data_IF_611302598253
#
_entry.id   IF_611302598253
#
_cell.length_a   1.000
_cell.length_b   1.000
_cell.length_c   1.000
_cell.angle_alpha   90.00
_cell.angle_beta   90.00
_cell.angle_gamma   90.00
#
_symmetry.space_group_name_H-M   'P 1'
#
loop_
_entity.id
_entity.type
_entity.pdbx_description
1 polymer ?
#
# COMPACT_ATOMS: atom_id res chain seq x y z
N UNK A 1 19.81 0.23 -20.83
CA UNK A 1 20.17 -0.50 -19.50
C UNK A 1 18.90 -1.02 -18.94
N UNK A 2 18.27 -1.84 -18.69
CA UNK A 2 17.29 -2.59 -18.35
C UNK A 2 17.88 -2.90 -16.64
N UNK A 3 17.19 -2.00 -15.79
CA UNK A 3 17.39 -2.09 -14.21
C UNK A 3 16.34 -3.12 -13.52
N UNK A 4 16.53 -4.15 -13.04
CA UNK A 4 15.43 -5.03 -12.78
C UNK A 4 15.36 -4.53 -11.58
N UNK A 5 13.40 -4.26 -11.33
CA UNK A 5 13.33 -3.65 -10.05
C UNK A 5 12.78 -4.95 -9.88
N UNK A 6 13.86 -5.99 -8.62
CA UNK A 6 13.77 -6.47 -7.56
C UNK A 6 11.87 -6.75 -6.85
N UNK A 7 11.40 -7.33 -7.12
CA UNK A 7 9.94 -7.57 -6.62
C UNK A 7 10.06 -8.22 -5.48
N UNK A 8 10.84 -7.29 -4.05
CA UNK A 8 10.98 -7.73 -3.13
C UNK A 8 9.57 -8.25 -2.28
N UNK A 9 9.00 -9.36 -2.87
CA UNK A 9 7.87 -10.11 -1.94
C UNK A 9 8.49 -10.43 -0.37
N UNK A 10 7.81 -9.45 0.06
CA UNK A 10 7.64 -9.60 1.44
C UNK A 10 8.03 -10.94 1.77
N UNK A 11 9.25 -11.61 2.62
CA UNK A 11 9.06 -12.64 3.25
C UNK A 11 8.43 -12.66 4.79
N UNK A 12 6.88 -12.64 4.42
CA UNK A 12 6.07 -12.70 5.70
C UNK A 12 6.05 -13.85 5.94
N UNK A 13 6.19 -14.98 5.76
CA UNK A 13 6.52 -16.41 6.01
C UNK A 13 7.13 -16.85 7.53
N UNK A 14 8.17 -16.16 8.04
CA UNK A 14 8.77 -16.67 9.26
C UNK A 14 8.25 -16.39 10.59
N UNK A 15 7.05 -16.00 10.88
CA UNK A 15 6.69 -15.85 12.17
C UNK A 15 6.91 -17.51 12.81
N UNK A 16 7.74 -18.00 13.49
CA UNK A 16 8.39 -19.26 13.97
C UNK A 16 8.15 -19.00 15.53
N UNK A 17 7.18 -19.66 16.50
CA UNK A 17 6.79 -19.62 17.43
C UNK A 17 7.65 -18.89 18.61
N UNK A 18 7.20 -17.27 18.76
CA UNK A 18 8.04 -16.50 19.57
C UNK A 18 6.92 -16.05 20.25
N UNK A 19 7.23 -15.58 21.90
CA UNK A 19 6.35 -15.68 22.47
C UNK A 19 5.35 -14.51 22.78
N UNK A 20 3.97 -14.45 23.35
CA UNK A 20 3.22 -13.33 22.81
C UNK A 20 4.03 -12.16 22.68
N UNK A 21 4.15 -11.69 23.75
CA UNK A 21 5.27 -10.49 23.87
C UNK A 21 6.20 -10.08 22.51
N UNK A 22 6.65 -11.23 21.99
CA UNK A 22 7.46 -11.38 20.19
C UNK A 22 6.53 -10.64 19.74
N UNK A 23 5.46 -11.90 19.50
CA UNK A 23 4.56 -11.74 18.16
C UNK A 23 4.21 -10.14 18.80
N UNK A 24 3.39 -9.31 19.78
CA UNK A 24 3.06 -8.01 19.53
C UNK A 24 3.96 -6.99 19.33
N UNK A 25 5.27 -7.21 19.59
CA UNK A 25 6.05 -6.86 18.89
C UNK A 25 6.51 -6.48 17.67
N UNK A 26 6.40 -7.70 17.00
CA UNK A 26 6.70 -7.99 15.56
C UNK A 26 5.31 -7.30 14.62
N UNK A 27 3.93 -7.33 15.39
CA UNK A 27 2.99 -6.83 15.09
C UNK A 27 2.71 -5.39 14.77
N UNK A 28 3.34 -4.86 15.98
CA UNK A 28 3.35 -3.31 16.07
C UNK A 28 4.83 -3.34 15.03
N UNK A 29 5.74 -3.70 15.02
CA UNK A 29 6.73 -3.69 13.93
C UNK A 29 5.59 -3.34 12.38
N UNK A 30 5.26 -4.70 12.16
CA UNK A 30 4.44 -4.87 10.68
C UNK A 30 3.48 -3.51 10.39
N UNK A 31 3.22 -2.76 11.87
CA UNK A 31 2.08 -2.15 11.30
C UNK A 31 2.70 -0.61 11.35
N UNK A 32 3.22 -0.24 11.98
CA UNK A 32 4.69 0.86 11.55
C UNK A 32 5.26 1.17 10.10
N UNK A 33 5.68 -0.17 9.99
CA UNK A 33 6.23 -0.73 8.22
C UNK A 33 4.86 0.04 7.29
N UNK A 34 4.05 -0.23 7.26
CA UNK A 34 2.27 -0.51 6.46
C UNK A 34 2.16 0.84 6.35
N UNK A 35 1.99 1.87 7.73
CA UNK A 35 1.81 3.30 7.84
C UNK A 35 2.91 3.99 7.38
N UNK A 36 3.66 3.89 7.39
CA UNK A 36 5.48 4.48 7.04
C UNK A 36 4.67 3.94 5.46
N UNK A 37 4.74 2.95 5.20
CA UNK A 37 5.27 2.81 3.20
C UNK A 37 3.34 3.33 2.89
N UNK A 38 2.61 3.89 3.50
CA UNK A 38 1.40 4.20 3.43
C UNK A 38 1.68 5.70 3.16
N UNK A 39 2.33 6.49 4.20
CA UNK A 39 2.34 7.74 3.67
C UNK A 39 3.10 8.13 2.43
N UNK A 40 4.30 7.06 2.26
CA UNK A 40 4.99 7.51 1.25
C UNK A 40 4.35 6.97 -0.19
N UNK A 41 3.17 6.69 -0.44
CA UNK A 41 2.46 6.06 -0.97
C UNK A 41 1.62 7.04 -1.56
N UNK A 42 1.04 7.79 -0.44
CA UNK A 42 -0.55 8.70 -0.41
C UNK A 42 0.10 10.07 -0.53
N UNK A 43 1.64 10.60 -0.81
CA UNK A 43 2.61 11.21 -1.34
C UNK A 43 2.85 11.31 -2.30
N UNK A 44 3.33 10.56 -3.63
CA UNK A 44 2.95 10.07 -4.51
C UNK A 44 1.79 9.76 -5.40
N UNK A 45 0.57 9.68 -4.34
CA UNK A 45 -0.56 10.12 -5.10
C UNK A 45 -0.92 11.29 -5.13
N UNK A 46 -0.71 12.35 -3.99
CA UNK A 46 -1.08 13.43 -4.22
C UNK A 46 -0.15 14.38 -5.19
N UNK A 47 1.09 13.80 -5.49
CA UNK A 47 2.06 14.42 -6.69
C UNK A 47 1.47 14.35 -7.49
N UNK A 48 0.75 12.69 -8.19
CA UNK A 48 0.36 12.51 -9.49
C UNK A 48 -1.03 13.61 -9.64
N UNK A 49 -1.98 13.74 -8.94
CA UNK A 49 -3.27 14.02 -8.61
C UNK A 49 -3.17 15.76 -9.34
N UNK A 50 -2.08 16.08 -8.69
CA UNK A 50 -1.38 17.52 -8.71
C UNK A 50 -1.12 17.90 -10.04
N UNK A 51 -0.70 16.77 -11.23
CA UNK A 51 0.24 17.16 -12.06
C UNK A 51 -0.35 17.66 -13.12
N UNK A 52 -2.11 18.01 -13.32
CA UNK A 52 -2.41 18.34 -14.57
C UNK A 52 -3.18 17.31 -15.85
N UNK A 53 -1.68 16.51 -15.34
CA UNK A 53 -2.02 15.48 -16.73
C UNK A 53 -1.98 14.13 -16.27
N UNK A 54 -2.54 14.13 -15.13
CA UNK A 54 -3.78 12.70 -14.96
C UNK A 54 -4.35 11.89 -15.46
N UNK A 55 -4.37 10.74 -15.86
CA UNK A 55 -5.35 10.26 -16.06
C UNK A 55 -6.71 10.43 -15.53
N UNK A 56 -8.19 10.27 -15.95
CA UNK A 56 -8.91 10.25 -15.05
C UNK A 56 -9.08 8.87 -14.73
N UNK A 57 -9.24 8.08 -15.15
CA UNK A 57 -9.39 6.77 -14.78
C UNK A 57 -8.18 6.54 -13.41
N UNK A 58 -6.84 6.54 -13.84
CA UNK A 58 -5.66 5.78 -13.08
C UNK A 58 -6.08 7.48 -11.57
N UNK A 59 -6.61 8.36 -11.85
CA UNK A 59 -7.24 9.17 -10.67
C UNK A 59 -8.36 8.89 -9.74
N UNK A 60 -8.96 7.97 -10.47
CA UNK A 60 -10.20 7.61 -9.86
C UNK A 60 -9.67 6.44 -9.17
N UNK A 61 -9.16 5.37 -9.68
CA UNK A 61 -8.41 4.69 -9.26
C UNK A 61 -7.83 5.21 -8.06
N UNK A 62 -6.78 5.92 -7.87
CA UNK A 62 -6.09 5.71 -6.97
C UNK A 62 -6.86 6.61 -5.83
N UNK A 63 -7.87 7.29 -5.93
CA UNK A 63 -8.43 7.82 -4.72
C UNK A 63 -9.32 7.08 -4.79
N UNK A 64 -10.05 6.18 -4.98
CA UNK A 64 -10.53 4.76 -4.34
C UNK A 64 -9.40 3.65 -3.42
N UNK A 65 -8.50 3.48 -3.89
CA UNK A 65 -7.93 2.59 -3.35
C UNK A 65 -7.14 3.72 -1.87
N UNK A 66 -6.69 5.25 -2.44
CA UNK A 66 -6.51 5.71 -0.64
C UNK A 66 -7.52 5.79 0.01
N UNK A 67 -8.79 6.09 -0.54
CA UNK A 67 -10.23 5.51 0.36
C UNK A 67 -10.21 4.57 1.26
N UNK A 68 -9.75 3.09 0.75
CA UNK A 68 -10.16 1.86 0.76
C UNK A 68 -9.06 1.62 2.01
N UNK A 69 -7.95 2.22 1.58
CA UNK A 69 -6.61 2.43 2.81
C UNK A 69 -7.09 3.29 4.21
N UNK A 70 -7.80 4.10 4.16
CA UNK A 70 -7.91 4.63 5.04
C UNK A 70 -8.52 4.10 7.06
N UNK A 71 -9.40 3.37 6.53
CA UNK A 71 -10.08 2.39 7.10
C UNK A 71 -9.14 1.13 8.29
N UNK A 72 -8.76 0.22 7.39
CA UNK A 72 -7.66 -0.27 8.18
C UNK A 72 -6.71 0.33 8.92
N UNK A 73 -6.07 1.68 8.34
CA UNK A 73 -4.76 2.42 8.88
C UNK A 73 -5.25 2.82 9.72
N UNK A 74 -6.71 3.63 10.08
CA UNK A 74 -7.05 4.16 11.47
C UNK A 74 -7.16 3.16 12.20
N UNK A 75 -7.94 2.10 11.81
CA UNK A 75 -8.11 0.88 12.96
C UNK A 75 -6.28 0.71 13.45
N UNK A 76 -5.73 0.17 12.78
CA UNK A 76 -4.42 -0.05 13.24
C UNK A 76 -3.64 0.92 13.87
N UNK A 77 -3.57 2.71 13.95
CA UNK A 77 -3.43 3.69 14.84
C UNK A 77 -4.13 3.55 16.15
N UNK A 78 -5.48 3.77 16.13
CA UNK A 78 -6.33 3.68 17.41
C UNK A 78 -5.64 2.52 18.01
N UNK A 79 -5.11 1.29 17.69
CA UNK A 79 -5.01 0.08 18.89
C UNK A 79 -3.39 0.55 18.82
N UNK A 80 -2.61 1.14 18.24
CA UNK A 80 -1.27 1.78 18.59
C UNK A 80 -1.41 2.45 19.68
N UNK A 81 -2.33 3.56 19.47
CA UNK A 81 -2.61 4.62 20.51
C UNK A 81 -3.35 4.01 21.85
N UNK A 82 -3.89 3.20 22.11
CA UNK A 82 -4.92 3.00 22.90
C UNK A 82 -4.24 1.05 23.35
N UNK A 83 -2.81 1.54 23.09
CA UNK A 83 -1.75 -0.02 23.48
C UNK A 83 -2.82 -1.09 23.26
N UNK A 84 -3.83 -1.20 22.67
CA UNK A 84 -4.32 -2.49 22.57
C UNK A 84 -4.15 -3.43 21.56
N UNK A 85 -4.50 -4.81 21.46
CA UNK A 85 -3.80 -5.51 20.50
C UNK A 85 -3.97 -5.91 19.67
N UNK A 86 -2.92 -5.82 18.78
CA UNK A 86 -2.67 -6.17 17.38
C UNK A 86 -3.32 -7.33 16.79
N UNK A 87 -3.88 -7.96 15.17
CA UNK A 87 -4.30 -9.06 14.61
C UNK A 87 -3.69 -8.90 13.51
N UNK A 88 -3.03 -10.37 13.47
CA UNK A 88 -2.27 -10.42 11.76
C UNK A 88 -3.45 -10.23 11.01
N UNK A 89 -4.65 -10.52 10.70
CA UNK A 89 -5.71 -10.11 10.09
C UNK A 89 -5.94 -8.46 10.13
N UNK A 90 -5.76 -7.62 10.71
CA UNK A 90 -5.36 -6.17 10.69
C UNK A 90 -4.41 -5.53 9.77
N UNK A 91 -3.18 -6.44 10.13
CA UNK A 91 -2.06 -5.82 9.11
C UNK A 91 -2.49 -6.06 8.13
N UNK A 92 -2.78 -7.24 7.77
CA UNK A 92 -2.73 -7.53 6.40
C UNK A 92 -4.04 -7.82 5.49
N UNK A 93 -4.55 -7.15 6.34
CA UNK A 93 -6.09 -5.91 5.54
C UNK A 93 -5.53 -4.78 5.16
N UNK A 94 -4.51 -3.94 5.73
CA UNK A 94 -4.05 -2.16 6.01
C UNK A 94 -3.02 -2.97 4.65
N UNK A 95 -2.16 -3.67 4.52
CA UNK A 95 -1.15 -3.96 3.59
C UNK A 95 -1.85 -4.10 2.50
N UNK A 96 -3.05 -5.04 2.31
CA UNK A 96 -3.74 -5.28 1.27
C UNK A 96 -4.46 -4.10 0.40
N UNK A 97 -4.74 -3.31 1.39
CA UNK A 97 -5.55 -1.85 1.02
C UNK A 97 -3.96 -1.01 0.36
N UNK A 98 -2.69 -1.15 1.10
CA UNK A 98 -1.38 -0.29 0.62
C UNK A 98 -1.26 -0.94 -0.57
N UNK A 99 -1.11 -2.20 -1.32
CA UNK A 99 -0.66 -2.90 -2.28
C UNK A 99 -1.35 -2.50 -3.01
N UNK A 100 -2.75 -2.12 -3.27
CA UNK A 100 -3.45 -1.62 -3.95
C UNK A 100 -3.34 -0.65 -4.56
N UNK A 101 -3.26 0.60 -3.10
CA UNK A 101 -2.27 1.97 -3.84
C UNK A 101 -1.17 2.00 -4.73
N UNK A 102 -0.66 1.43 -4.43
CA UNK A 102 0.95 1.22 -5.32
C UNK A 102 0.98 0.64 -6.48
N UNK A 103 -0.24 -0.32 -6.18
CA UNK A 103 -0.78 -1.07 -8.16
C UNK A 103 -0.91 0.31 -9.11
N UNK A 104 -2.06 1.22 -8.44
CA UNK A 104 -2.77 2.27 -8.96
C UNK A 104 -1.62 3.35 -9.10
N UNK A 105 -0.26 3.85 -8.39
CA UNK A 105 0.38 4.05 -8.37
C UNK A 105 1.52 3.75 -9.81
N UNK A 106 1.86 2.25 -9.69
CA UNK A 106 2.69 2.01 -10.17
C UNK A 106 1.69 2.19 -12.15
N UNK A 107 0.55 1.75 -12.37
CA UNK A 107 -0.37 2.41 -13.91
C UNK A 107 -0.01 3.77 -13.94
N UNK A 108 0.11 4.21 -12.93
CA UNK A 108 0.37 5.92 -13.43
C UNK A 108 1.79 6.30 -13.65
N UNK A 109 2.78 5.39 -13.68
CA UNK A 109 3.71 5.04 -13.81
C UNK A 109 4.75 4.67 -14.96
N UNK A 110 3.06 3.76 -15.91
CA UNK A 110 3.25 3.04 -17.17
C UNK A 110 3.41 4.19 -18.46
N UNK A 111 4.08 3.65 -18.98
CA UNK A 111 4.40 4.47 -20.05
C UNK A 111 3.01 3.95 -20.71
N UNK A 112 2.20 4.96 -21.15
CA UNK A 112 0.81 5.05 -21.86
C UNK A 112 1.06 3.74 -22.54
N UNK A 113 0.24 2.79 -22.78
CA UNK A 113 0.34 1.74 -24.19
C UNK A 113 -0.49 2.44 -24.76
N UNK A 114 0.22 2.96 -26.38
CA UNK A 114 -0.61 3.53 -27.04
C UNK A 114 -1.41 2.43 -27.54
N UNK A 115 -2.58 2.28 -27.20
CA UNK A 115 -3.82 0.88 -27.85
C UNK A 115 -3.67 1.89 -29.62
N UNK A 116 -3.35 1.62 -30.42
CA UNK A 116 -3.30 1.56 -31.56
C UNK A 116 -4.59 1.01 -32.19
N UNK A 117 -5.49 1.04 -32.15
CA UNK A 117 -6.76 0.93 -32.51
C UNK A 117 -6.68 1.29 -34.04
N UNK A 118 -5.72 -0.27 -34.87
CA UNK A 118 -5.67 0.03 -36.60
C UNK A 118 -6.65 0.28 -37.06
N UNK A 119 -7.12 0.93 -37.51
CA UNK A 119 -8.82 0.56 -38.26
C UNK A 119 -8.78 -0.27 -39.21
N UNK A 120 -10.25 -0.61 -38.94
CA UNK A 120 -10.58 -1.36 -40.24
C UNK A 120 -12.10 -1.02 -40.49
#
# INVERSE_FOLDING_TARGET
MRKHLILAVMPLLAVAACSPADTQTNLRKAAYDTMSAYHLSATGAQAYLASGTADPTIKAEIKTASAAAMAPLTALETSIESQSDLTTTGISTAASALAALQSALAAAQAPATTTTKTGN
#
